data_IF_054246199044
#
_entry.id   IF_054246199044
#
_cell.length_a   1.000
_cell.length_b   1.000
_cell.length_c   1.000
_cell.angle_alpha   90.00
_cell.angle_beta   90.00
_cell.angle_gamma   90.00
#
_symmetry.space_group_name_H-M   'P 1'
#
loop_
_entity.id
_entity.type
_entity.pdbx_description
1 polymer ?
#
# COMPACT_ATOMS: atom_id res chain seq x y z
N UNK A 1 27.12 51.23 -36.01
CA UNK A 1 25.39 51.54 -36.54
C UNK A 1 24.61 50.69 -36.28
N UNK A 2 23.78 50.77 -35.60
CA UNK A 2 22.23 49.75 -35.16
C UNK A 2 22.20 49.10 -36.22
N UNK A 3 21.63 48.15 -36.22
CA UNK A 3 21.18 47.07 -37.62
C UNK A 3 19.43 47.19 -37.30
N UNK A 4 19.18 47.31 -38.72
CA UNK A 4 17.78 47.73 -39.68
C UNK A 4 17.73 45.89 -39.77
N UNK A 5 16.62 45.88 -39.72
CA UNK A 5 15.66 44.83 -40.45
C UNK A 5 15.69 44.17 -41.50
N UNK A 6 16.23 45.64 -42.80
CA UNK A 6 16.57 45.19 -43.72
C UNK A 6 17.78 44.63 -44.12
N UNK A 7 18.34 45.02 -43.15
CA UNK A 7 19.95 44.75 -43.50
C UNK A 7 20.12 43.31 -43.23
N UNK A 8 19.27 43.00 -42.12
CA UNK A 8 19.70 41.32 -41.69
C UNK A 8 18.60 40.80 -42.52
N UNK A 9 17.67 40.97 -43.19
CA UNK A 9 16.78 40.46 -44.04
C UNK A 9 17.92 40.04 -45.66
N UNK A 10 18.70 41.44 -45.85
CA UNK A 10 19.17 41.48 -47.13
C UNK A 10 21.38 40.84 -46.86
N UNK A 11 21.42 40.29 -45.48
CA UNK A 11 22.73 39.53 -45.30
C UNK A 11 22.77 38.63 -45.99
N UNK A 12 23.90 38.34 -46.74
CA UNK A 12 24.10 37.16 -47.68
C UNK A 12 25.20 36.74 -47.17
N UNK A 13 25.24 35.25 -47.35
CA UNK A 13 26.22 34.55 -47.08
C UNK A 13 28.06 34.83 -47.50
N UNK A 14 28.84 35.00 -46.82
CA UNK A 14 30.44 34.83 -47.43
C UNK A 14 30.97 33.80 -47.50
N UNK A 15 32.18 33.67 -48.26
CA UNK A 15 33.43 32.48 -47.91
C UNK A 15 33.75 31.74 -46.39
N UNK A 16 33.57 32.90 -45.42
CA UNK A 16 33.53 33.14 -44.11
C UNK A 16 32.61 33.77 -43.23
N UNK A 17 31.97 32.86 -41.96
CA UNK A 17 31.51 33.53 -41.37
C UNK A 17 31.21 35.12 -40.82
N UNK A 18 30.52 35.54 -41.55
CA UNK A 18 30.32 37.27 -41.58
C UNK A 18 29.35 37.70 -39.93
N UNK A 19 29.92 39.01 -39.76
CA UNK A 19 29.12 39.17 -38.51
C UNK A 19 28.80 40.84 -38.17
N UNK A 20 27.50 40.92 -38.28
CA UNK A 20 26.79 42.37 -39.23
C UNK A 20 26.20 42.42 -37.41
N UNK A 21 27.32 43.54 -36.62
CA UNK A 21 26.79 44.10 -35.00
C UNK A 21 25.87 44.99 -35.04
N UNK A 22 25.09 45.13 -33.91
CA UNK A 22 24.28 45.49 -33.35
C UNK A 22 24.79 46.41 -32.08
N UNK A 23 23.86 47.03 -31.51
CA UNK A 23 24.91 47.96 -30.13
C UNK A 23 24.28 46.74 -29.40
N UNK A 24 25.61 47.32 -27.55
CA UNK A 24 25.63 46.70 -26.17
C UNK A 24 26.28 45.28 -26.65
N UNK A 25 26.56 44.81 -27.94
CA UNK A 25 27.56 43.57 -27.72
C UNK A 25 26.63 42.39 -28.48
N UNK A 26 25.82 42.53 -29.28
CA UNK A 26 24.62 42.14 -30.16
C UNK A 26 25.37 41.97 -31.39
N UNK A 27 24.96 40.82 -32.11
CA UNK A 27 25.44 40.97 -33.54
C UNK A 27 24.60 40.14 -34.57
N UNK A 28 24.48 39.73 -35.46
CA UNK A 28 24.03 38.08 -36.32
C UNK A 28 25.49 37.53 -36.90
N UNK A 29 25.41 36.36 -36.73
CA UNK A 29 26.44 35.67 -37.38
C UNK A 29 25.72 34.91 -38.77
N UNK A 30 26.16 34.61 -39.55
CA UNK A 30 25.99 34.89 -41.05
C UNK A 30 27.05 33.46 -41.51
N UNK A 31 26.54 32.15 -41.52
CA UNK A 31 27.28 31.32 -42.05
C UNK A 31 27.16 31.16 -43.43
N UNK A 32 28.66 30.74 -43.61
CA UNK A 32 28.87 29.80 -45.69
C UNK A 32 27.63 29.83 -45.75
N UNK A 33 26.86 28.58 -44.71
CA UNK A 33 25.99 27.98 -45.53
C UNK A 33 24.57 28.53 -45.50
N UNK A 34 24.60 29.85 -45.04
CA UNK A 34 23.23 30.66 -45.42
C UNK A 34 22.31 30.41 -43.91
N UNK A 35 23.27 30.10 -43.42
CA UNK A 35 22.22 30.57 -41.70
C UNK A 35 22.75 31.20 -40.86
N UNK A 36 21.81 31.80 -40.09
CA UNK A 36 21.73 33.26 -39.48
C UNK A 36 21.64 33.40 -37.69
N UNK A 37 22.37 33.24 -37.04
CA UNK A 37 22.07 33.73 -35.97
C UNK A 37 22.60 34.89 -35.22
N UNK A 38 21.77 35.27 -33.57
CA UNK A 38 21.65 36.19 -33.34
C UNK A 38 22.67 35.41 -32.17
N UNK A 39 23.75 36.37 -32.04
CA UNK A 39 24.85 36.13 -30.95
C UNK A 39 24.97 37.67 -29.74
N UNK A 40 25.11 37.15 -28.55
CA UNK A 40 25.73 38.16 -27.82
C UNK A 40 27.13 38.25 -27.08
N UNK A 41 27.98 38.68 -27.72
CA UNK A 41 29.43 38.87 -27.25
C UNK A 41 29.49 39.84 -25.74
N UNK A 42 30.10 38.82 -24.60
CA UNK A 42 29.94 39.72 -23.22
C UNK A 42 31.50 39.71 -22.62
N UNK A 43 31.72 40.10 -21.65
CA UNK A 43 32.90 39.59 -20.83
C UNK A 43 31.89 39.23 -19.09
N UNK A 44 32.92 38.00 -18.46
CA UNK A 44 32.45 37.74 -17.08
C UNK A 44 33.59 37.50 -16.35
N UNK A 45 34.14 38.01 -15.34
CA UNK A 45 35.61 37.32 -14.50
C UNK A 45 36.58 37.69 -15.36
N UNK A 46 36.31 38.84 -16.01
CA UNK A 46 37.82 39.39 -17.09
C UNK A 46 37.89 38.38 -18.48
N UNK A 47 37.01 37.50 -18.57
CA UNK A 47 36.72 36.27 -20.07
C UNK A 47 35.98 37.05 -20.92
N UNK A 48 36.44 36.82 -21.84
CA UNK A 48 35.11 36.83 -23.29
C UNK A 48 34.57 35.38 -23.23
N UNK A 49 33.18 36.02 -23.69
CA UNK A 49 32.22 34.79 -23.92
C UNK A 49 31.26 35.33 -24.41
N UNK A 50 30.75 34.20 -25.41
CA UNK A 50 29.22 34.39 -26.26
C UNK A 50 28.36 33.79 -25.91
N UNK A 51 26.73 34.32 -26.32
CA UNK A 51 25.75 33.29 -25.58
C UNK A 51 24.99 33.63 -27.34
N UNK A 52 23.95 32.85 -27.46
CA UNK A 52 23.06 32.55 -28.71
C UNK A 52 21.70 32.97 -27.96
N UNK A 53 21.15 33.52 -28.86
CA UNK A 53 20.06 34.60 -28.85
C UNK A 53 18.81 33.76 -29.48
N UNK A 54 19.16 33.10 -30.42
CA UNK A 54 18.41 32.67 -31.02
C UNK A 54 18.57 32.36 -32.90
N UNK A 55 17.80 31.95 -33.32
CA UNK A 55 18.29 31.70 -34.99
C UNK A 55 16.95 32.63 -35.96
N UNK A 56 17.56 33.49 -36.77
CA UNK A 56 16.74 33.90 -37.52
C UNK A 56 16.00 33.72 -38.67
N UNK A 57 15.09 33.59 -38.92
CA UNK A 57 13.72 34.41 -38.88
C UNK A 57 13.03 34.55 -37.60
N UNK A 58 12.88 32.95 -36.94
CA UNK A 58 12.42 32.94 -35.82
C UNK A 58 12.20 33.63 -34.84
N UNK A 59 13.62 34.35 -34.30
CA UNK A 59 13.85 35.10 -33.32
C UNK A 59 13.60 36.63 -34.57
N UNK A 60 12.94 37.97 -34.10
CA UNK A 60 13.47 39.00 -34.94
C UNK A 60 14.29 39.93 -34.23
N UNK A 61 14.88 41.06 -34.88
CA UNK A 61 15.97 41.77 -34.21
C UNK A 61 15.37 42.20 -33.02
N UNK A 62 13.78 42.56 -32.89
CA UNK A 62 13.39 43.11 -31.57
C UNK A 62 13.61 42.00 -30.97
N UNK A 63 13.52 41.10 -30.55
CA UNK A 63 13.36 39.97 -29.94
C UNK A 63 14.75 39.58 -29.48
N UNK A 64 15.78 39.59 -30.85
CA UNK A 64 16.89 39.34 -30.09
C UNK A 64 17.32 40.70 -29.13
N UNK A 65 17.07 42.30 -29.59
CA UNK A 65 17.45 42.91 -28.29
C UNK A 65 17.03 42.88 -27.41
N UNK A 66 15.40 42.41 -27.19
CA UNK A 66 15.55 41.99 -25.82
C UNK A 66 15.82 41.19 -25.11
N UNK A 67 15.93 39.99 -25.35
CA UNK A 67 17.30 39.13 -24.69
C UNK A 67 18.54 39.22 -24.61
N UNK A 68 19.07 40.34 -25.49
CA UNK A 68 20.86 40.71 -25.25
C UNK A 68 20.17 41.79 -23.47
N UNK A 69 18.82 42.43 -23.50
CA UNK A 69 19.24 43.39 -22.74
C UNK A 69 18.69 42.59 -21.27
N UNK A 70 17.92 41.69 -21.26
CA UNK A 70 17.71 40.59 -20.31
C UNK A 70 19.03 39.75 -19.81
N UNK A 71 19.78 39.56 -20.45
CA UNK A 71 21.08 38.36 -20.43
C UNK A 71 22.45 40.11 -19.60
N UNK A 72 22.00 41.44 -20.06
CA UNK A 72 22.75 42.36 -19.90
C UNK A 72 22.55 42.85 -18.40
N UNK A 73 20.85 42.94 -17.85
CA UNK A 73 20.55 42.73 -16.49
C UNK A 73 20.95 41.73 -15.69
N UNK A 74 21.28 40.39 -16.20
CA UNK A 74 22.17 39.19 -15.13
C UNK A 74 23.26 39.64 -14.82
N UNK A 75 24.17 40.05 -15.97
CA UNK A 75 25.63 40.54 -16.07
C UNK A 75 26.05 42.02 -14.87
N UNK A 76 24.98 42.54 -14.86
CA UNK A 76 25.11 43.53 -13.79
C UNK A 76 24.82 43.20 -12.61
N UNK A 77 23.89 42.18 -12.18
CA UNK A 77 23.88 41.20 -11.02
C UNK A 77 25.02 40.25 -10.88
N UNK A 78 26.02 40.47 -11.49
CA UNK A 78 27.25 39.59 -11.33
C UNK A 78 26.80 38.04 -11.48
N UNK A 79 25.95 37.54 -12.56
CA UNK A 79 25.55 36.28 -12.97
C UNK A 79 26.12 36.03 -14.66
N UNK A 80 26.77 34.99 -14.68
CA UNK A 80 27.14 34.85 -15.95
C UNK A 80 25.72 34.51 -16.53
N UNK A 81 25.59 35.24 -17.90
CA UNK A 81 23.82 34.53 -18.60
C UNK A 81 24.09 33.41 -19.68
N UNK A 82 25.46 32.65 -19.83
CA UNK A 82 25.34 31.37 -20.41
C UNK A 82 25.80 30.22 -19.35
N UNK A 83 26.14 30.44 -17.97
CA UNK A 83 25.91 29.59 -16.92
C UNK A 83 24.06 29.31 -16.33
N UNK A 84 23.94 30.52 -16.33
CA UNK A 84 21.88 30.95 -15.69
C UNK A 84 21.58 29.70 -17.12
N UNK A 85 21.41 30.00 -18.00
CA UNK A 85 21.20 29.36 -18.97
C UNK A 85 20.95 27.64 -19.44
N UNK A 86 22.44 27.48 -18.90
CA UNK A 86 22.58 25.71 -18.76
C UNK A 86 21.93 25.38 -17.24
N UNK A 87 22.32 26.30 -16.21
CA UNK A 87 21.44 25.91 -15.49
C UNK A 87 19.95 25.81 -15.23
N UNK A 88 19.14 26.37 -16.19
CA UNK A 88 17.97 26.79 -16.19
C UNK A 88 17.84 25.13 -17.46
N UNK A 89 18.32 25.11 -18.54
CA UNK A 89 18.34 23.57 -19.08
C UNK A 89 18.42 22.48 -18.45
N UNK A 90 19.42 22.42 -17.55
CA UNK A 90 19.56 21.38 -16.84
C UNK A 90 18.69 21.01 -15.69
N UNK A 91 18.00 22.02 -14.81
CA UNK A 91 17.14 22.16 -14.02
C UNK A 91 15.38 21.71 -14.62
N UNK A 92 15.38 21.73 -16.51
CA UNK A 92 14.61 21.87 -16.88
C UNK A 92 14.27 19.85 -17.47
N UNK A 93 15.16 19.49 -17.91
CA UNK A 93 15.22 18.14 -17.95
C UNK A 93 15.19 17.44 -16.81
N UNK A 94 15.85 18.36 -15.56
CA UNK A 94 15.76 16.94 -14.54
C UNK A 94 13.95 16.91 -14.23
N UNK A 95 13.48 18.59 -14.30
CA UNK A 95 12.02 18.39 -14.20
C UNK A 95 11.14 17.68 -14.95
N UNK A 96 11.67 17.06 -15.96
CA UNK A 96 10.82 16.62 -17.05
C UNK A 96 11.47 14.84 -16.83
N UNK A 97 12.19 14.44 -16.21
CA UNK A 97 13.22 13.24 -15.98
C UNK A 97 12.40 12.69 -14.09
N UNK A 98 12.09 13.89 -13.49
CA UNK A 98 11.08 13.85 -12.27
C UNK A 98 9.88 13.56 -11.96
N UNK A 99 9.14 12.68 -12.72
CA UNK A 99 7.74 12.35 -12.45
C UNK A 99 7.46 11.64 -11.47
N UNK A 100 6.12 12.16 -10.61
CA UNK A 100 5.25 11.48 -9.44
C UNK A 100 6.17 10.15 -9.35
N UNK A 101 5.40 9.33 -10.76
CA UNK A 101 5.42 7.82 -10.57
C UNK A 101 6.63 7.74 -10.37
N UNK A 102 8.14 8.14 -11.15
CA UNK A 102 9.26 7.70 -11.28
C UNK A 102 9.59 7.79 -9.80
N UNK A 103 9.33 8.81 -8.97
CA UNK A 103 10.08 8.97 -7.64
C UNK A 103 9.17 8.19 -6.65
N UNK A 104 7.81 8.03 -7.07
CA UNK A 104 6.99 6.61 -6.02
C UNK A 104 7.97 5.52 -6.12
N UNK A 105 8.11 4.90 -7.76
CA UNK A 105 8.70 3.86 -7.77
C UNK A 105 10.27 3.44 -7.33
N UNK A 106 10.81 4.39 -7.20
CA UNK A 106 12.28 4.61 -6.75
C UNK A 106 12.09 4.93 -5.28
N UNK A 107 10.97 5.75 -4.62
CA UNK A 107 10.96 4.99 -2.84
C UNK A 107 10.56 4.11 -2.94
N UNK A 108 9.31 3.12 -3.54
CA UNK A 108 8.57 1.70 -3.39
C UNK A 108 9.93 0.34 -3.39
N UNK A 109 11.01 0.86 -4.31
CA UNK A 109 12.30 -0.26 -4.57
C UNK A 109 12.83 -0.02 -2.85
N UNK A 110 13.41 1.01 -2.44
CA UNK A 110 14.06 1.04 -1.28
C UNK A 110 13.23 0.99 0.11
N UNK A 111 11.58 0.74 -0.04
CA UNK A 111 10.99 0.55 1.14
C UNK A 111 10.74 -1.02 1.11
N UNK A 112 11.26 -1.94 -0.40
CA UNK A 112 10.88 -3.21 -0.21
C UNK A 112 10.98 -4.37 0.75
N UNK A 113 12.44 -4.24 0.88
CA UNK A 113 13.30 -5.33 1.46
C UNK A 113 12.68 -5.54 2.76
N UNK A 114 12.28 -3.96 3.41
CA UNK A 114 11.73 -4.11 4.75
C UNK A 114 9.80 -4.53 5.15
N UNK A 115 9.12 -4.28 3.92
CA UNK A 115 8.11 -4.92 3.85
C UNK A 115 7.60 -6.72 3.74
N UNK A 116 6.72 -6.46 4.17
CA UNK A 116 6.37 -8.37 3.92
C UNK A 116 5.80 -7.92 2.40
N UNK A 117 5.93 -8.92 1.43
CA UNK A 117 5.63 -8.88 -0.09
C UNK A 117 4.13 -8.46 0.06
N UNK A 118 2.99 -9.07 0.59
CA UNK A 118 2.07 -8.78 0.22
C UNK A 118 1.39 -6.88 1.10
N UNK A 119 2.42 -6.47 1.81
CA UNK A 119 2.42 -5.15 2.09
C UNK A 119 2.77 -4.58 1.34
N UNK A 120 3.92 -4.50 0.60
CA UNK A 120 4.36 -4.08 -1.03
C UNK A 120 3.03 -4.10 -1.98
N UNK A 121 2.79 -5.19 -2.22
CA UNK A 121 2.08 -5.53 -3.62
C UNK A 121 0.62 -4.90 -3.01
N UNK A 122 0.27 -4.23 -2.09
CA UNK A 122 -1.23 -3.25 -1.68
C UNK A 122 -0.46 -2.23 -1.86
N UNK A 123 0.60 -1.71 -1.57
CA UNK A 123 0.86 -0.24 -1.74
C UNK A 123 1.10 0.43 -3.36
N UNK A 124 2.10 -0.48 -4.09
CA UNK A 124 2.06 -0.28 -5.42
C UNK A 124 0.59 -0.23 -6.14
N UNK A 125 -0.07 -1.13 -5.64
CA UNK A 125 -1.46 -1.24 -6.75
C UNK A 125 -2.14 -0.09 -6.01
N UNK A 126 -2.45 0.58 -5.19
CA UNK A 126 -3.02 1.56 -4.88
C UNK A 126 -2.63 2.89 -5.34
N UNK A 127 -1.00 2.94 -5.47
CA UNK A 127 -0.43 3.81 -6.45
C UNK A 127 -1.10 3.49 -8.22
N UNK A 128 -0.72 2.69 -8.29
CA UNK A 128 -0.99 2.57 -9.98
C UNK A 128 -2.37 3.20 -10.11
N UNK A 129 -3.53 2.28 -9.62
CA UNK A 129 -5.32 2.05 -9.47
C UNK A 129 -5.71 3.62 -9.16
N UNK A 130 -4.90 4.08 -8.14
CA UNK A 130 -5.36 5.16 -7.70
C UNK A 130 -5.00 6.67 -7.53
N UNK A 131 -3.40 7.09 -7.89
CA UNK A 131 -2.90 7.84 -8.13
C UNK A 131 -2.15 8.23 -9.50
N UNK A 132 -1.65 7.51 -9.85
CA UNK A 132 -0.42 7.33 -11.53
C UNK A 132 -1.56 7.67 -12.41
N UNK A 133 -2.67 7.48 -12.74
CA UNK A 133 -3.48 7.92 -13.73
C UNK A 133 -3.63 9.23 -13.83
N UNK A 134 -3.41 9.59 -12.28
CA UNK A 134 -4.15 11.34 -12.77
C UNK A 134 -2.51 12.56 -12.29
N UNK A 135 -1.83 11.82 -11.67
CA UNK A 135 -0.33 12.81 -11.07
C UNK A 135 1.06 11.50 -11.64
N UNK A 136 0.87 10.85 -11.88
CA UNK A 136 2.16 9.53 -12.50
C UNK A 136 2.84 10.52 -13.45
N UNK A 137 2.72 11.14 -14.51
CA UNK A 137 3.45 11.67 -15.46
C UNK A 137 3.92 13.11 -15.22
N UNK A 138 3.22 13.87 -13.95
CA UNK A 138 3.28 15.19 -13.69
C UNK A 138 4.60 15.21 -13.12
N UNK A 139 5.98 16.37 -12.94
CA UNK A 139 6.87 17.00 -12.54
C UNK A 139 6.58 16.40 -10.88
N UNK A 140 7.00 15.80 -9.83
CA UNK A 140 7.02 15.93 -8.96
C UNK A 140 7.17 17.04 -8.39
N UNK A 141 7.45 18.31 -8.66
CA UNK A 141 8.08 19.75 -7.94
C UNK A 141 6.56 20.77 -8.64
N UNK A 142 6.07 20.10 -9.34
CA UNK A 142 5.05 21.14 -10.26
C UNK A 142 3.70 20.62 -9.67
N UNK A 143 3.15 19.36 -8.98
CA UNK A 143 2.02 18.82 -8.19
C UNK A 143 2.00 20.13 -7.09
N UNK A 144 0.33 20.66 -7.03
CA UNK A 144 -0.33 21.02 -5.73
C UNK A 144 -1.08 20.37 -4.69
N UNK A 145 -1.06 20.87 -3.59
CA UNK A 145 -2.11 20.15 -2.46
C UNK A 145 -3.34 19.92 -3.18
N UNK A 146 -3.86 20.74 -3.88
CA UNK A 146 -5.45 20.49 -4.48
C UNK A 146 -5.07 19.80 -5.53
N UNK A 147 -4.48 19.02 -5.77
CA UNK A 147 -4.57 18.04 -6.95
C UNK A 147 -4.43 16.61 -6.29
N UNK A 148 -3.40 16.57 -5.20
CA UNK A 148 -3.77 15.40 -4.37
C UNK A 148 -4.78 15.58 -3.81
N UNK A 149 -5.47 16.63 -3.27
CA UNK A 149 -7.07 16.48 -2.44
C UNK A 149 -7.82 15.96 -3.85
N UNK A 150 -7.81 16.19 -5.03
CA UNK A 150 -8.52 15.99 -6.14
C UNK A 150 -8.49 14.59 -6.73
N UNK A 151 -7.43 13.82 -6.23
CA UNK A 151 -7.12 12.62 -6.07
C UNK A 151 -7.54 11.74 -4.94
N UNK A 152 -7.61 12.29 -4.01
CA UNK A 152 -8.09 11.78 -2.39
C UNK A 152 -9.62 11.41 -2.55
N UNK A 153 -10.02 12.81 -3.03
CA UNK A 153 -11.83 12.62 -3.41
C UNK A 153 -12.46 11.61 -4.59
N UNK A 154 -11.37 11.68 -5.65
CA UNK A 154 -12.08 10.51 -5.96
C UNK A 154 -12.23 9.22 -5.73
N UNK A 155 -11.56 8.96 -4.58
CA UNK A 155 -11.05 7.48 -3.66
C UNK A 155 -12.20 7.66 -3.03
N UNK A 156 -12.56 8.83 -2.31
CA UNK A 156 -13.44 8.76 -1.48
C UNK A 156 -14.88 8.91 -2.13
N UNK A 157 -14.86 9.71 -2.98
CA UNK A 157 -16.54 9.18 -4.10
C UNK A 157 -17.17 8.23 -4.46
N UNK A 158 -15.96 6.97 -4.09
CA UNK A 158 -15.98 5.57 -4.89
C UNK A 158 -16.35 4.79 -3.10
N UNK A 159 -16.59 5.67 -2.69
CA UNK A 159 -17.33 4.85 -1.19
C UNK A 159 -16.13 4.38 -0.16
N UNK A 160 -14.71 4.35 -0.76
CA UNK A 160 -13.28 3.92 -0.35
C UNK A 160 -12.49 4.59 0.56
N UNK A 161 -13.35 4.58 1.65
CA UNK A 161 -12.96 6.32 2.68
C UNK A 161 -11.46 5.60 3.50
N UNK A 162 -11.07 4.68 4.08
CA UNK A 162 -10.05 4.14 4.11
C UNK A 162 -8.74 3.73 3.32
N UNK A 163 -9.34 3.48 1.91
CA UNK A 163 -8.16 3.84 0.82
C UNK A 163 -8.46 4.94 0.54
N UNK A 164 -8.64 5.90 0.52
CA UNK A 164 -8.29 7.29 0.21
C UNK A 164 -7.48 7.90 1.63
N UNK A 165 -7.67 7.10 3.00
CA UNK A 165 -6.25 7.58 3.58
C UNK A 165 -5.33 7.09 3.60
N UNK A 166 -5.20 5.75 3.22
CA UNK A 166 -3.97 5.43 3.02
C UNK A 166 -3.06 5.83 1.83
N UNK A 167 -3.65 6.24 0.82
CA UNK A 167 -3.64 7.15 -0.51
C UNK A 167 -2.68 8.00 -0.11
N UNK A 168 -3.36 9.09 0.60
CA UNK A 168 -2.92 10.38 1.46
C UNK A 168 -1.96 9.85 2.22
N UNK A 169 -1.79 8.94 2.29
CA UNK A 169 -0.58 8.59 3.79
C UNK A 169 0.79 8.47 2.61
N UNK A 170 0.31 7.27 1.29
CA UNK A 170 1.61 6.72 0.79
C UNK A 170 2.00 8.22 -0.16
N UNK A 171 0.92 8.99 -0.40
CA UNK A 171 1.62 10.24 -1.48
C UNK A 171 2.30 11.14 -0.32
N UNK A 172 1.75 11.30 0.86
CA UNK A 172 2.76 12.23 1.90
C UNK A 172 4.08 10.94 2.03
N UNK A 173 4.36 10.11 2.17
CA UNK A 173 5.67 9.13 2.09
C UNK A 173 6.63 10.08 0.73
N UNK A 174 6.06 9.76 -0.33
CA UNK A 174 6.84 9.75 -1.28
C UNK A 174 7.17 11.38 -1.99
N UNK A 175 6.42 12.44 -1.41
CA UNK A 175 6.55 14.08 -1.37
C UNK A 175 7.85 13.68 -0.26
N UNK A 176 8.05 13.16 0.74
CA UNK A 176 9.22 13.34 2.32
C UNK A 176 10.03 12.38 1.54
N UNK A 177 10.27 11.72 0.73
CA UNK A 177 11.26 10.96 -0.23
C UNK A 177 12.13 11.91 -1.53
N UNK A 178 10.99 12.49 -1.93
CA UNK A 178 11.13 13.71 -2.61
C UNK A 178 12.00 14.66 -2.34
N UNK A 179 11.66 14.79 -1.08
CA UNK A 179 12.23 16.22 -0.06
C UNK A 179 13.59 15.68 0.41
N UNK A 180 13.92 14.70 0.99
CA UNK A 180 14.95 14.03 1.51
C UNK A 180 15.98 14.44 0.67
N UNK A 181 15.44 13.62 -0.93
CA UNK A 181 16.58 13.51 -2.14
C UNK A 181 16.58 15.07 -2.94
N UNK A 182 16.11 16.19 -2.48
CA UNK A 182 16.30 17.44 -2.82
C UNK A 182 15.24 17.80 -4.69
N UNK A 183 14.54 16.49 -4.18
CA UNK A 183 14.01 16.94 -5.66
C UNK A 183 12.79 18.11 -5.38
N UNK A 184 12.10 18.40 -4.05
CA UNK A 184 11.05 19.08 -3.91
C UNK A 184 11.63 19.56 -2.41
N UNK A 185 10.82 21.14 -2.14
CA UNK A 185 11.35 21.44 -0.89
C UNK A 185 10.16 21.31 0.26
N UNK A 186 9.01 20.86 -0.49
CA UNK A 186 7.89 20.46 0.74
C UNK A 186 7.27 19.17 0.27
N UNK A 187 6.78 18.78 1.38
CA UNK A 187 5.51 17.47 1.41
C UNK A 187 4.40 18.80 1.30
N UNK A 188 3.49 18.56 0.04
CA UNK A 188 2.20 19.55 -0.26
C UNK A 188 1.05 18.47 0.49
N UNK A 189 1.46 17.17 0.86
CA UNK A 189 0.54 16.63 1.39
C UNK A 189 0.01 17.03 2.47
N UNK A 190 0.83 17.18 3.30
CA UNK A 190 0.83 17.47 5.06
C UNK A 190 -0.30 18.73 5.50
N UNK A 191 -0.59 19.67 4.76
CA UNK A 191 -1.90 20.49 4.74
C UNK A 191 -3.22 19.84 4.50
N UNK A 192 -3.57 18.77 3.99
CA UNK A 192 -4.74 17.82 3.41
C UNK A 192 -4.80 16.91 4.39
N UNK A 193 -4.01 17.11 5.73
CA UNK A 193 -4.81 16.09 7.21
C UNK A 193 -5.98 17.03 7.41
N UNK A 194 -7.04 16.16 7.92
CA UNK A 194 -8.34 16.35 8.16
C UNK A 194 -9.25 16.94 7.13
N UNK A 195 -8.74 16.67 5.82
CA UNK A 195 -9.58 17.74 4.00
C UNK A 195 -10.61 15.96 3.78
N UNK A 196 -10.02 14.79 4.62
CA UNK A 196 -11.37 13.57 4.28
C UNK A 196 -11.80 13.40 5.29
N UNK A 197 -13.13 13.15 5.35
CA UNK A 197 -14.20 12.23 6.28
C UNK A 197 -13.10 11.38 7.19
N UNK A 198 -13.62 10.99 8.45
CA UNK A 198 -12.98 9.53 9.05
C UNK A 198 -13.55 8.25 8.54
N UNK A 199 -12.77 7.83 8.38
CA UNK A 199 -12.73 5.85 7.56
C UNK A 199 -14.17 5.69 8.95
N UNK A 200 -14.65 5.17 8.89
CA UNK A 200 -15.67 4.09 10.12
C UNK A 200 -15.04 3.38 10.01
N UNK A 201 -14.55 2.19 11.11
CA UNK A 201 -13.81 1.05 11.56
C UNK A 201 -14.94 0.52 11.64
N UNK A 202 -15.25 -0.55 11.16
CA UNK A 202 -16.16 -1.75 11.84
C UNK A 202 -15.51 -2.73 12.19
N UNK A 203 -16.15 -3.78 13.72
CA UNK A 203 -15.76 -4.46 13.75
C UNK A 203 -15.83 -5.80 13.20
N UNK A 204 -15.35 -6.38 12.61
CA UNK A 204 -15.85 -8.08 12.02
C UNK A 204 -16.81 -8.25 12.95
N UNK A 205 -17.91 -8.75 12.01
CA UNK A 205 -19.12 -9.70 12.53
C UNK A 205 -19.05 -10.67 12.81
N UNK A 206 -19.60 -11.01 14.09
CA UNK A 206 -19.13 -12.25 14.75
C UNK A 206 -20.97 -12.60 15.76
N UNK A 207 -21.32 -13.35 15.30
CA UNK A 207 -22.35 -14.21 16.32
C UNK A 207 -22.01 -14.29 17.83
N UNK A 208 -22.53 -14.20 18.58
CA UNK A 208 -22.12 -14.07 19.58
C UNK A 208 -22.98 -14.95 20.95
N UNK A 209 -24.00 -14.81 20.65
CA UNK A 209 -25.39 -15.42 21.21
C UNK A 209 -25.55 -16.71 21.11
N UNK A 210 -25.68 -17.56 21.96
CA UNK A 210 -25.87 -19.44 22.19
C UNK A 210 -26.63 -19.77 20.82
N UNK A 211 -27.63 -19.06 21.30
CA UNK A 211 -28.88 -19.69 19.81
C UNK A 211 -28.70 -19.84 18.66
N UNK A 212 -27.86 -18.68 18.45
CA UNK A 212 -26.97 -18.08 16.95
C UNK A 212 -26.13 -18.84 16.57
N UNK A 213 -25.36 -19.51 17.69
CA UNK A 213 -23.87 -19.66 17.65
C UNK A 213 -24.46 -21.62 17.07
N UNK A 214 -25.69 -21.86 17.75
CA UNK A 214 -25.79 -23.50 17.65
C UNK A 214 -26.42 -23.86 16.29
N UNK A 215 -27.28 -22.54 15.27
CA UNK A 215 -27.58 -22.51 14.45
C UNK A 215 -26.91 -22.79 13.48
N UNK A 216 -25.50 -21.43 13.97
CA UNK A 216 -24.22 -21.93 12.56
C UNK A 216 -23.64 -23.48 12.85
N UNK A 217 -23.21 -24.01 14.30
CA UNK A 217 -22.23 -24.69 13.94
C UNK A 217 -22.96 -26.02 13.11
N UNK A 218 -24.70 -26.03 13.62
CA UNK A 218 -25.41 -27.02 12.74
C UNK A 218 -25.00 -26.94 10.93
N UNK A 219 -25.00 -25.89 10.60
CA UNK A 219 -25.02 -25.31 9.38
C UNK A 219 -23.23 -25.70 8.93
N UNK A 220 -22.34 -25.56 9.54
CA UNK A 220 -21.09 -25.90 9.40
C UNK A 220 -21.07 -27.28 9.25
N UNK A 221 -21.50 -28.31 10.19
CA UNK A 221 -21.42 -29.75 9.27
C UNK A 221 -22.61 -30.19 8.57
N UNK A 222 -23.23 -29.36 8.09
CA UNK A 222 -23.72 -29.71 6.60
C UNK A 222 -23.55 -29.20 5.36
N UNK A 223 -21.95 -28.48 5.81
CA UNK A 223 -21.36 -28.29 4.62
C UNK A 223 -20.93 -29.06 3.63
N UNK A 224 -21.26 -28.97 2.35
CA UNK A 224 -21.03 -29.62 1.04
C UNK A 224 -19.71 -28.47 0.14
N UNK A 225 -18.99 -29.36 0.19
CA UNK A 225 -17.64 -28.88 -0.12
C UNK A 225 -16.05 -30.00 -0.49
N UNK A 226 -14.90 -29.79 -0.63
CA UNK A 226 -13.75 -30.70 -0.40
C UNK A 226 -13.99 -31.35 1.26
N UNK A 227 -13.32 -32.18 1.51
CA UNK A 227 -13.36 -32.54 2.48
C UNK A 227 -12.41 -31.37 3.51
N UNK A 228 -11.02 -30.77 2.92
CA UNK A 228 -10.01 -30.16 3.53
C UNK A 228 -11.04 -28.59 3.78
N UNK A 229 -12.36 -27.94 3.18
CA UNK A 229 -12.37 -27.02 3.48
C UNK A 229 -13.44 -27.37 4.62
N UNK A 230 -14.05 -28.59 4.55
CA UNK A 230 -15.27 -28.93 5.76
C UNK A 230 -13.96 -29.31 7.10
N UNK A 231 -13.10 -29.47 6.76
CA UNK A 231 -12.10 -29.81 8.21
C UNK A 231 -11.73 -28.34 8.65
N UNK A 232 -11.42 -27.48 7.65
CA UNK A 232 -11.03 -25.85 8.39
C UNK A 232 -12.21 -25.31 8.93
N UNK A 233 -13.08 -25.37 8.32
CA UNK A 233 -14.75 -24.69 8.64
C UNK A 233 -15.04 -25.58 10.26
N UNK A 234 -14.77 -26.84 10.36
CA UNK A 234 -15.11 -27.25 11.72
C UNK A 234 -14.06 -26.93 12.87
N UNK A 235 -12.71 -26.68 12.45
CA UNK A 235 -11.86 -26.70 13.64
C UNK A 235 -11.55 -24.85 13.37
N UNK A 236 -12.29 -24.25 12.69
CA UNK A 236 -12.06 -22.49 12.42
C UNK A 236 -12.78 -22.23 14.11
N UNK A 237 -13.85 -22.77 14.12
CA UNK A 237 -14.43 -22.42 16.02
C UNK A 237 -14.03 -22.93 17.28
N UNK A 238 -13.49 -23.99 16.68
CA UNK A 238 -12.67 -24.81 17.95
C UNK A 238 -11.03 -24.31 18.37
N UNK A 239 -10.70 -23.65 17.37
CA UNK A 239 -9.41 -23.14 17.34
C UNK A 239 -8.99 -21.64 17.67
N UNK A 240 -9.98 -21.03 17.13
CA UNK A 240 -10.54 -19.43 16.79
C UNK A 240 -8.95 -18.72 16.51
N UNK A 241 -7.81 -19.22 15.91
CA UNK A 241 -6.49 -19.12 15.51
C UNK A 241 -6.73 -17.71 14.54
N UNK A 242 -6.18 -16.83 13.90
CA UNK A 242 -6.47 -16.07 13.00
C UNK A 242 -6.46 -16.55 11.80
N UNK A 243 -7.21 -16.71 10.79
CA UNK A 243 -7.84 -17.08 9.19
C UNK A 243 -6.28 -17.39 8.50
N UNK A 244 -5.61 -16.53 8.97
CA UNK A 244 -4.53 -16.46 8.22
C UNK A 244 -3.48 -17.64 8.62
N UNK A 245 -3.61 -17.43 9.77
CA UNK A 245 -2.42 -18.93 10.43
C UNK A 245 -3.19 -19.91 10.08
N UNK A 246 -4.37 -20.16 10.30
CA UNK A 246 -5.40 -21.64 10.40
C UNK A 246 -4.92 -22.53 8.80
N UNK A 247 -5.18 -21.54 7.74
CA UNK A 247 -5.04 -21.96 6.26
C UNK A 247 -3.85 -22.15 5.79
N UNK A 248 -2.93 -21.74 6.27
CA UNK A 248 -0.94 -21.40 6.34
C UNK A 248 -0.90 -22.88 7.45
N UNK A 249 -1.31 -23.58 8.09
CA UNK A 249 -0.89 -24.21 9.11
C UNK A 249 0.01 -25.85 8.35
N UNK A 250 1.38 -25.72 9.06
CA UNK A 250 1.76 -26.88 8.22
C UNK A 250 1.92 -28.30 9.24
N UNK A 251 1.71 -29.15 9.20
CA UNK A 251 2.08 -30.56 9.55
C UNK A 251 3.18 -30.87 10.72
N UNK A 252 4.00 -30.47 9.57
CA UNK A 252 5.25 -29.75 11.31
C UNK A 252 5.36 -29.10 12.54
N UNK A 253 4.11 -28.20 12.59
CA UNK A 253 3.83 -27.70 13.57
C UNK A 253 3.25 -28.49 14.35
N UNK A 254 2.52 -29.53 14.57
CA UNK A 254 1.46 -30.47 14.74
C UNK A 254 2.02 -31.28 15.70
N UNK A 255 2.21 -31.64 17.36
CA UNK A 255 2.33 -32.67 17.76
C UNK A 255 0.68 -33.31 18.21
N UNK A 256 0.01 -34.42 17.38
CA UNK A 256 -0.93 -34.73 17.72
C UNK A 256 -1.25 -35.59 18.70
N UNK A 257 0.02 -36.29 19.18
CA UNK A 257 -0.20 -37.18 20.28
C UNK A 257 -0.20 -36.22 21.90
N UNK A 258 0.86 -34.99 21.71
CA UNK A 258 0.65 -34.30 23.03
C UNK A 258 -0.60 -33.34 22.88
N UNK A 259 -1.58 -33.49 21.47
CA UNK A 259 -2.29 -32.28 21.20
C UNK A 259 -1.91 -30.80 21.52
N UNK A 260 -1.32 -30.70 20.80
CA UNK A 260 -0.61 -28.98 20.77
C UNK A 260 -0.43 -28.72 19.28
N UNK A 261 -0.41 -27.65 18.81
CA UNK A 261 0.02 -26.73 17.72
C UNK A 261 0.72 -25.59 18.15
N UNK A 262 2.08 -25.52 17.53
CA UNK A 262 3.63 -24.85 17.42
C UNK A 262 3.92 -23.86 16.30
N UNK A 263 3.41 -22.81 16.44
CA UNK A 263 4.04 -21.56 15.51
C UNK A 263 4.25 -20.29 15.67
N UNK A 264 5.10 -19.37 14.81
CA UNK A 264 5.98 -18.52 15.03
C UNK A 264 4.17 -17.39 14.03
N UNK A 265 3.66 -16.60 15.13
CA UNK A 265 2.59 -15.93 14.66
C UNK A 265 2.74 -14.95 13.29
N UNK A 266 2.62 -14.95 12.45
CA UNK A 266 2.83 -14.24 11.32
C UNK A 266 2.90 -12.69 11.22
N UNK A 267 2.30 -12.35 11.97
CA UNK A 267 1.67 -11.00 12.55
C UNK A 267 2.26 -10.03 13.50
N UNK A 268 2.67 -10.79 14.66
CA UNK A 268 3.79 -10.96 15.55
C UNK A 268 5.10 -11.02 15.85
N UNK A 269 5.42 -11.96 15.21
CA UNK A 269 6.57 -12.49 14.85
C UNK A 269 7.01 -13.40 16.46
N UNK A 270 5.84 -13.94 17.26
CA UNK A 270 6.14 -14.43 18.69
C UNK A 270 5.72 -16.16 18.01
N UNK A 271 6.21 -16.90 18.88
CA UNK A 271 5.90 -17.94 19.17
C UNK A 271 5.02 -17.94 19.93
N UNK A 272 3.66 -19.44 19.77
CA UNK A 272 2.65 -19.49 20.00
C UNK A 272 2.39 -20.46 19.86
N UNK A 273 1.92 -21.79 21.41
CA UNK A 273 1.22 -22.94 21.18
C UNK A 273 -0.19 -22.73 21.42
N UNK A 274 -0.95 -23.64 21.05
CA UNK A 274 -2.29 -23.97 21.03
C UNK A 274 -2.68 -24.98 21.26
N UNK A 275 -3.19 -25.31 22.48
CA UNK A 275 -3.18 -26.65 22.84
C UNK A 275 -5.01 -27.28 22.27
N UNK A 276 -4.64 -28.58 22.02
CA UNK A 276 -6.07 -28.90 20.91
C UNK A 276 -7.21 -29.75 21.72
N UNK A 277 -8.12 -29.20 21.76
CA UNK A 277 -9.15 -30.33 22.29
C UNK A 277 -9.20 -31.51 21.90
N UNK A 278 -10.06 -32.42 22.25
CA UNK A 278 -10.14 -34.01 21.52
C UNK A 278 -10.58 -34.12 20.18
N UNK A 279 -11.66 -33.37 20.51
CA UNK A 279 -12.53 -32.86 19.38
C UNK A 279 -12.05 -32.30 17.82
N UNK A 280 -10.77 -31.52 18.17
CA UNK A 280 -10.12 -30.73 17.44
C UNK A 280 -8.48 -31.91 16.98
N UNK A 281 -8.17 -32.63 17.18
CA UNK A 281 -7.53 -33.50 17.04
C UNK A 281 -8.26 -34.90 16.29
N UNK A 282 -9.41 -35.14 16.91
CA UNK A 282 -10.00 -36.24 15.82
C UNK A 282 -10.27 -35.92 14.31
N UNK A 283 -10.67 -34.14 14.23
CA UNK A 283 -10.84 -33.74 13.21
C UNK A 283 -9.24 -34.09 12.26
N UNK A 284 -8.49 -33.39 12.81
CA UNK A 284 -7.15 -33.55 12.17
C UNK A 284 -6.22 -34.89 12.17
N UNK A 285 -6.57 -35.95 12.45
CA UNK A 285 -6.07 -37.11 12.43
C UNK A 285 -6.84 -37.71 11.22
N UNK A 286 -8.48 -37.62 11.32
CA UNK A 286 -9.29 -37.83 9.50
C UNK A 286 -8.25 -37.14 8.22
N UNK A 287 -8.50 -35.53 8.56
CA UNK A 287 -7.60 -35.38 7.56
C UNK A 287 -6.04 -35.52 7.32
N UNK A 288 -5.38 -36.27 8.45
CA UNK A 288 -4.11 -36.25 8.43
C UNK A 288 -4.09 -37.46 7.06
N UNK A 289 -4.97 -38.37 7.51
CA UNK A 289 -5.09 -39.65 6.41
C UNK A 289 -5.06 -39.32 5.11
N UNK A 290 -5.42 -37.96 4.56
CA UNK A 290 -5.63 -37.46 3.37
C UNK A 290 -4.60 -36.50 2.61
N UNK A 291 -4.38 -35.74 4.06
CA UNK A 291 -2.80 -34.63 3.70
C UNK A 291 -1.63 -34.51 4.38
N UNK A 292 -1.15 -35.39 5.05
CA UNK A 292 -0.43 -36.00 6.09
C UNK A 292 0.68 -36.21 5.58
N UNK A 293 0.88 -36.41 3.97
CA UNK A 293 2.03 -36.51 2.65
C UNK A 293 2.63 -34.95 2.65
N UNK A 294 1.63 -34.26 3.18
CA UNK A 294 2.32 -33.17 2.11
C UNK A 294 2.90 -31.84 3.22
N UNK A 295 2.79 -30.80 2.87
CA UNK A 295 3.88 -29.61 3.78
C UNK A 295 2.48 -29.36 4.84
N UNK A 296 1.38 -28.56 3.55
CA UNK A 296 0.19 -28.13 4.82
C UNK A 296 -0.85 -28.84 5.12
N UNK A 297 -1.20 -28.43 6.34
CA UNK A 297 -3.07 -29.00 6.70
C UNK A 297 -3.72 -29.02 5.73
N UNK A 298 -3.65 -27.75 5.19
CA UNK A 298 -5.22 -27.35 4.18
C UNK A 298 -4.56 -27.03 2.76
N UNK A 299 -4.00 -27.81 2.24
CA UNK A 299 -3.42 -27.36 0.73
C UNK A 299 -4.92 -26.55 0.15
N UNK A 300 -4.33 -26.15 -1.00
CA UNK A 300 -4.91 -25.56 -2.15
C UNK A 300 -5.66 -26.56 -3.28
N UNK A 301 -5.78 -25.41 -4.50
CA UNK A 301 -6.18 -26.59 -6.13
C UNK A 301 -4.67 -27.08 -6.21
N UNK A 302 -3.66 -25.96 -5.94
CA UNK A 302 -2.46 -26.21 -6.02
C UNK A 302 -1.61 -26.47 -4.60
N UNK A 303 -1.39 -28.01 -4.47
CA UNK A 303 -1.13 -29.25 -3.40
C UNK A 303 0.37 -28.16 -2.88
N UNK A 304 0.80 -27.81 -3.58
CA UNK A 304 2.37 -27.05 -3.21
C UNK A 304 1.76 -25.68 -2.29
N UNK A 305 0.55 -24.71 -2.24
CA UNK A 305 0.05 -23.80 -1.90
C UNK A 305 -0.88 -24.00 -0.56
N UNK A 306 -0.67 -23.25 -0.01
CA UNK A 306 -1.81 -23.52 1.08
C UNK A 306 -3.26 -23.07 0.56
N UNK A 307 -4.52 -23.51 1.12
CA UNK A 307 -6.13 -22.94 1.23
C UNK A 307 -6.16 -21.46 0.65
N UNK A 308 -6.73 -21.32 -0.36
CA UNK A 308 -7.01 -19.59 -0.80
C UNK A 308 -8.07 -18.94 0.92
N UNK A 309 -7.42 -17.49 1.11
CA UNK A 309 -8.11 -16.45 1.68
C UNK A 309 -8.96 -16.41 1.52
N UNK A 310 -10.34 -16.72 0.79
CA UNK A 310 -11.38 -16.24 0.78
C UNK A 310 -11.84 -17.52 1.33
N UNK A 311 -11.31 -18.50 1.45
CA UNK A 311 -11.75 -19.87 1.42
C UNK A 311 -12.89 -20.21 2.61
N UNK A 312 -12.63 -20.04 3.57
CA UNK A 312 -13.56 -19.95 4.71
C UNK A 312 -15.00 -18.99 4.53
N UNK A 313 -14.57 -17.46 4.51
CA UNK A 313 -15.79 -17.05 4.06
C UNK A 313 -16.93 -17.33 2.58
N UNK A 314 -16.00 -17.76 1.49
CA UNK A 314 -16.46 -18.23 0.80
C UNK A 314 -17.43 -19.77 0.74
N UNK A 315 -17.16 -20.27 1.81
CA UNK A 315 -17.68 -21.72 2.57
C UNK A 315 -19.51 -21.05 3.31
N UNK A 316 -18.82 -19.90 4.04
CA UNK A 316 -19.83 -19.30 4.96
C UNK A 316 -21.46 -18.89 4.34
N UNK A 317 -20.65 -18.08 3.29
CA UNK A 317 -21.56 -17.07 2.03
C UNK A 317 -22.47 -18.30 1.08
N UNK A 318 -21.40 -19.53 1.34
CA UNK A 318 -22.50 -20.60 0.39
C UNK A 318 -23.27 -21.65 1.53
N UNK A 319 -23.42 -21.37 2.44
CA UNK A 319 -24.17 -21.41 3.99
C UNK A 319 -25.08 -20.86 4.00
N UNK A 320 -25.28 -19.68 3.22
CA UNK A 320 -26.30 -18.28 3.35
C UNK A 320 -25.73 -17.39 4.54
N UNK A 321 -24.97 -17.39 5.07
CA UNK A 321 -24.57 -16.40 6.22
C UNK A 321 -23.93 -15.22 5.09
N UNK A 322 -24.31 -13.93 5.81
CA UNK A 322 -23.80 -12.25 5.02
C UNK A 322 -22.24 -12.38 6.02
N UNK A 323 -21.22 -12.43 5.41
CA UNK A 323 -19.84 -12.31 5.21
C UNK A 323 -19.70 -10.73 5.89
N UNK A 324 -20.36 -9.87 6.24
CA UNK A 324 -20.14 -8.29 6.46
C UNK A 324 -21.25 -8.00 7.37
N UNK A 325 -22.16 -8.66 7.62
CA UNK A 325 -23.42 -8.41 8.85
C UNK A 325 -23.41 -9.32 9.74
N UNK A 326 -23.29 -11.06 9.54
CA UNK A 326 -23.76 -11.61 10.42
C UNK A 326 -22.23 -12.43 10.95
N UNK A 327 -21.54 -13.08 9.84
CA UNK A 327 -20.26 -14.01 10.44
C UNK A 327 -19.11 -13.69 9.67
N UNK A 328 -17.90 -13.83 9.69
CA UNK A 328 -16.52 -14.04 9.09
C UNK A 328 -15.56 -15.00 9.68
N UNK A 329 -15.17 -15.04 8.86
CA UNK A 329 -13.62 -16.16 9.73
C UNK A 329 -13.00 -15.94 10.70
N UNK A 330 -12.50 -14.21 10.50
CA UNK A 330 -12.13 -13.74 12.06
C UNK A 330 -13.08 -13.24 13.18
N UNK A 331 -14.63 -13.71 12.75
CA UNK A 331 -15.68 -13.47 13.93
C UNK A 331 -15.67 -14.35 15.04
N UNK A 332 -15.39 -15.57 14.52
CA UNK A 332 -14.64 -16.94 15.51
C UNK A 332 -13.96 -16.75 16.14
N UNK A 333 -13.03 -15.58 16.37
CA UNK A 333 -12.13 -15.40 17.36
C UNK A 333 -12.81 -14.35 18.33
N UNK A 334 -14.34 -13.52 17.53
CA UNK A 334 -14.58 -12.72 18.91
C UNK A 334 -15.79 -13.50 19.39
N UNK A 335 -16.26 -14.35 18.73
CA UNK A 335 -17.32 -15.37 19.44
C UNK A 335 -16.36 -15.78 20.28
N UNK A 336 -15.69 -16.70 20.36
CA UNK A 336 -14.72 -17.17 21.26
C UNK A 336 -14.29 -16.48 22.30
N UNK A 337 -14.06 -15.18 22.05
CA UNK A 337 -13.87 -14.36 23.10
C UNK A 337 -15.06 -13.98 24.02
N UNK A 338 -16.01 -13.61 23.71
CA UNK A 338 -16.92 -13.10 24.31
C UNK A 338 -17.98 -14.35 25.30
N UNK A 339 -17.76 -15.31 24.41
CA UNK A 339 -18.70 -16.58 24.92
C UNK A 339 -17.69 -17.17 26.24
N UNK A 340 -16.34 -17.12 25.91
CA UNK A 340 -15.74 -17.57 27.00
C UNK A 340 -15.30 -17.02 27.95
N UNK A 341 -15.46 -15.32 28.15
CA UNK A 341 -15.70 -15.13 29.01
C UNK A 341 -17.21 -14.60 29.90
N UNK A 342 -18.18 -14.84 29.00
CA UNK A 342 -19.47 -14.16 29.39
C UNK A 342 -20.42 -15.42 30.08
N UNK A 343 -20.06 -16.65 28.77
CA UNK A 343 -20.56 -17.75 29.67
C UNK A 343 -20.01 -19.03 30.26
N UNK A 344 -18.92 -18.98 29.78
CA UNK A 344 -17.89 -19.90 30.72
C UNK A 344 -17.09 -19.09 31.63
N UNK A 345 -17.01 -18.05 31.90
CA UNK A 345 -16.17 -17.35 33.26
C UNK A 345 -14.59 -17.83 33.40
N UNK A 346 -14.03 -17.64 31.95
CA UNK A 346 -12.55 -17.91 31.82
C UNK A 346 -11.73 -16.57 31.91
N UNK A 347 -10.96 -16.66 32.92
CA UNK A 347 -10.38 -15.18 32.84
C UNK A 347 -9.75 -14.47 31.46
N UNK A 348 -9.85 -13.21 31.27
CA UNK A 348 -9.67 -12.45 30.49
C UNK A 348 -7.99 -12.72 29.84
N UNK A 349 -7.32 -12.75 30.39
CA UNK A 349 -5.63 -12.91 30.75
C UNK A 349 -5.24 -14.50 29.48
N UNK A 350 -5.98 -15.45 30.24
CA UNK A 350 -6.15 -16.58 29.91
C UNK A 350 -6.64 -16.63 28.45
N UNK A 351 -7.89 -15.99 28.30
CA UNK A 351 -8.50 -15.75 27.00
C UNK A 351 -7.39 -14.89 25.79
N UNK A 352 -6.80 -13.92 26.56
CA UNK A 352 -6.38 -13.43 25.34
C UNK A 352 -4.93 -14.10 25.06
N UNK A 353 -4.15 -14.40 26.08
CA UNK A 353 -3.13 -15.80 25.49
C UNK A 353 -3.56 -16.40 24.46
N UNK A 354 -4.15 -17.22 24.58
CA UNK A 354 -4.44 -18.24 23.91
C UNK A 354 -4.97 -17.62 22.19
N UNK A 355 -5.52 -16.04 22.33
CA UNK A 355 -5.85 -15.17 21.38
C UNK A 355 -4.23 -14.73 20.58
N UNK A 356 -3.58 -14.86 21.37
CA UNK A 356 -1.96 -14.16 20.75
C UNK A 356 -2.05 -13.27 20.56
N UNK A 357 -3.01 -12.04 21.99
CA UNK A 357 -2.96 -10.96 22.18
C UNK A 357 -2.00 -10.13 22.88
N UNK A 358 -2.15 -9.12 23.07
CA UNK A 358 -0.92 -8.66 24.00
C UNK A 358 -1.65 -8.30 25.46
N UNK A 359 -1.30 -9.46 26.16
CA UNK A 359 -2.15 -8.67 27.88
C UNK A 359 -1.49 -7.79 28.49
N UNK A 360 -2.06 -6.42 28.60
CA UNK A 360 -2.02 -5.35 29.43
C UNK A 360 -1.21 -6.06 30.95
N UNK A 361 -0.19 -5.02 31.25
CA UNK A 361 0.73 -5.83 32.38
C UNK A 361 -0.16 -4.13 33.30
N UNK A 362 -0.34 -4.67 34.42
CA UNK A 362 -0.21 -3.53 35.82
C UNK A 362 0.55 -3.55 36.75
N UNK A 363 1.81 -4.39 36.14
CA UNK A 363 3.34 -4.49 36.90
C UNK A 363 4.48 -4.04 36.04
N UNK A 364 4.25 -3.99 34.60
CA UNK A 364 5.34 -3.64 33.35
C UNK A 364 5.69 -4.97 32.59
N UNK A 365 5.94 -5.26 31.52
CA UNK A 365 6.19 -6.03 30.40
C UNK A 365 7.59 -7.09 31.24
N UNK A 366 7.77 -7.29 32.12
CA UNK A 366 9.17 -7.48 32.78
C UNK A 366 8.66 -9.16 33.53
N UNK A 367 7.50 -9.45 33.99
CA UNK A 367 6.76 -9.92 34.89
C UNK A 367 6.08 -11.53 34.49
N UNK A 368 5.46 -11.03 33.04
CA UNK A 368 4.62 -12.31 32.52
C UNK A 368 5.15 -12.95 31.95
N UNK A 369 5.99 -14.20 32.44
CA UNK A 369 6.53 -15.38 32.12
C UNK A 369 4.95 -16.77 32.15
N UNK A 370 4.12 -16.27 32.59
CA UNK A 370 2.95 -17.55 32.81
C UNK A 370 2.36 -17.57 31.27
N UNK A 371 2.67 -18.55 30.82
CA UNK A 371 2.02 -18.73 29.22
C UNK A 371 0.14 -19.35 29.36
N UNK A 372 -0.07 -19.41 30.79
CA UNK A 372 -1.06 -20.15 31.10
C UNK A 372 -1.74 -21.45 30.70
N UNK A 373 -0.48 -22.27 30.10
CA UNK A 373 -0.62 -23.27 29.66
C UNK A 373 -1.53 -24.81 29.73
N UNK A 374 -1.63 -24.74 31.34
CA UNK A 374 -2.58 -25.77 31.73
C UNK A 374 -4.00 -25.38 31.77
N UNK A 375 -4.21 -23.96 32.33
CA UNK A 375 -5.50 -23.25 31.99
C UNK A 375 -6.03 -22.93 30.96
N UNK A 376 -5.41 -23.00 29.72
CA UNK A 376 -5.39 -22.84 28.27
C UNK A 376 -5.59 -24.37 28.28
N UNK A 377 -4.81 -25.38 28.06
CA UNK A 377 -5.64 -26.54 28.03
C UNK A 377 -7.19 -27.21 28.55
N UNK A 378 -7.51 -27.18 29.59
CA UNK A 378 -8.44 -26.50 30.08
C UNK A 378 -9.77 -26.09 29.25
N UNK A 379 -9.14 -24.54 29.61
CA UNK A 379 -10.30 -23.93 28.76
C UNK A 379 -10.49 -24.37 26.96
N UNK A 380 -9.88 -24.88 26.24
CA UNK A 380 -9.74 -25.28 25.03
C UNK A 380 -10.43 -26.82 24.92
N UNK A 381 -10.30 -27.38 25.97
CA UNK A 381 -11.09 -28.52 26.11
C UNK A 381 -13.17 -28.38 26.67
N UNK A 382 -13.03 -27.37 27.94
CA UNK A 382 -14.66 -26.86 28.28
C UNK A 382 -14.80 -26.49 26.93
N UNK A 383 -14.38 -25.25 26.21
CA UNK A 383 -14.96 -24.46 24.99
C UNK A 383 -15.10 -25.58 23.78
N UNK A 384 -14.59 -26.56 23.56
CA UNK A 384 -15.03 -27.83 22.83
C UNK A 384 -16.48 -28.52 22.65
N UNK A 385 -15.81 -28.99 24.32
CA UNK A 385 -17.57 -29.73 25.38
C UNK A 385 -18.91 -28.67 24.95
N UNK A 386 -18.69 -27.24 25.70
CA UNK A 386 -19.68 -26.61 25.00
C UNK A 386 -20.10 -26.23 23.85
N UNK A 387 -19.47 -26.41 22.43
CA UNK A 387 -19.69 -26.16 21.48
C UNK A 387 -20.05 -27.14 20.90
N UNK A 388 -20.13 -28.83 21.61
CA UNK A 388 -20.72 -29.86 21.05
C UNK A 388 -22.20 -29.95 21.92
N UNK A 389 -22.10 -29.20 22.92
CA UNK A 389 -23.45 -29.17 23.76
C UNK A 389 -24.46 -28.41 22.90
N UNK A 390 -24.56 -26.77 22.66
CA UNK A 390 -25.13 -25.85 21.93
C UNK A 390 -25.24 -26.50 20.80
N UNK A 391 -24.60 -27.12 19.84
CA UNK A 391 -25.02 -28.62 18.52
C UNK A 391 -26.45 -29.08 18.84
N UNK A 392 -26.20 -30.17 20.04
CA UNK A 392 -26.92 -31.19 20.77
C UNK A 392 -28.39 -30.49 21.18
N UNK A 393 -28.31 -29.68 21.58
CA UNK A 393 -29.62 -29.34 21.98
C UNK A 393 -30.13 -28.81 20.85
N UNK A 394 -31.47 -29.60 20.92
CA UNK A 394 -32.36 -29.25 19.84
C UNK A 394 -33.29 -28.16 19.75
N UNK A 395 -32.62 -26.85 19.08
CA UNK A 395 -33.08 -25.67 18.82
C UNK A 395 -33.72 -25.58 17.44
N UNK A 396 -34.34 -25.61 17.07
CA UNK A 396 -35.28 -25.04 15.52
C UNK A 396 -34.04 -24.04 14.38
N UNK A 397 -34.40 -25.91 13.24
CA UNK A 397 -33.22 -24.59 12.71
C UNK A 397 -33.55 -23.72 12.02
N UNK A 398 -32.59 -23.12 12.11
CA UNK A 398 -32.76 -21.66 11.21
C UNK A 398 -33.44 -21.55 9.66
N UNK A 399 -34.95 -21.12 9.52
CA UNK A 399 -35.45 -20.78 8.53
C UNK A 399 -33.91 -20.62 7.16
N UNK A 400 -33.22 -21.46 6.58
CA UNK A 400 -32.78 -21.15 5.56
C UNK A 400 -33.53 -20.05 4.07
N UNK A 401 -33.46 -19.07 4.35
CA UNK A 401 -34.26 -18.14 3.05
C UNK A 401 -33.77 -18.44 1.94
N UNK A 402 -34.43 -19.20 0.94
CA UNK A 402 -33.88 -19.29 -0.22
C UNK A 402 -33.55 -18.20 -0.92
N UNK A 403 -32.25 -18.43 -1.59
CA UNK A 403 -31.37 -17.53 -1.92
C UNK A 403 -32.80 -17.83 -4.35
N UNK A 404 -33.64 -16.34 -4.34
CA UNK A 404 -34.22 -16.36 -5.38
C UNK A 404 -33.09 -16.25 -6.91
N UNK A 405 -33.62 -17.02 -7.90
CA UNK A 405 -33.23 -17.23 -8.71
C UNK A 405 -32.36 -16.42 -9.94
#
# INVERSE_FOLDING_TARGET
>A
MPLTDIAVRNAKPADKPTRLFDAGGLYLEVAPSGGKWWRFKYRFAGKEKRLSLGVYPEITLKDARDRRDSARKLLANGVDPGLDRKVQKAAAVQRAGNSFETIAREWFAGQLPGWAKSHGDKIIARLENDVFPWLGGRPIADIRATEVLDVLRRVEKRGARDTAHRVHQNCGQVFRYAVATGRVERDVSADLRGALPPARHENFASMTEPKEVAGLLRALDGFKGTFVVQCALRLAPLLFVRPGELRTAEWSHFDLDKAEWRYTVSKTKRDHLVPLARQAVAILRELQGLTGHRQHVFPGRDVKKPMSGAAINAALRRLGFDTKTEITGHGFRAMARTILHEQLRFPGEVIEHQLAHKVPDALGTAYNRTKFIDDRVLMMQRWADYLDELKSETGDVLKIRAVAA
#
